data_IF_757108009520
#
_entry.id   IF_757108009520
#
_cell.length_a   1.000
_cell.length_b   1.000
_cell.length_c   1.000
_cell.angle_alpha   90.00
_cell.angle_beta   90.00
_cell.angle_gamma   90.00
#
_symmetry.space_group_name_H-M   'P 1'
#
loop_
_entity.id
_entity.type
_entity.pdbx_description
1 polymer ?
#
# COMPACT_ATOMS: atom_id res chain seq x y z
N UNK A 1 40.81 54.69 6.49
CA UNK A 1 40.70 53.43 5.71
C UNK A 1 41.10 52.76 6.53
N UNK A 2 41.54 52.48 7.84
CA UNK A 2 41.76 51.10 8.73
C UNK A 2 40.84 50.78 9.78
N UNK A 3 40.40 51.29 9.41
CA UNK A 3 38.17 50.91 10.76
C UNK A 3 37.51 50.35 9.78
N UNK A 4 37.08 50.34 8.92
CA UNK A 4 36.73 49.81 7.52
C UNK A 4 37.02 48.32 7.44
N UNK A 5 38.43 47.99 7.36
CA UNK A 5 38.82 46.74 7.24
C UNK A 5 38.44 45.95 8.19
N UNK A 6 38.20 46.14 9.36
CA UNK A 6 38.02 45.34 10.40
C UNK A 6 36.53 44.80 10.72
N UNK A 7 36.28 45.86 10.23
CA UNK A 7 34.33 45.17 10.28
C UNK A 7 33.97 44.44 9.15
N UNK A 8 34.44 44.51 8.19
CA UNK A 8 34.16 43.26 7.57
C UNK A 8 34.78 42.02 7.42
N UNK A 9 35.80 42.10 8.92
CA UNK A 9 36.84 41.04 8.57
C UNK A 9 35.79 39.62 9.38
N UNK A 10 34.84 40.54 10.48
CA UNK A 10 34.13 40.24 11.74
C UNK A 10 32.45 39.59 11.52
N UNK A 11 32.38 39.93 10.36
CA UNK A 11 31.25 39.43 9.92
C UNK A 11 31.30 38.18 9.35
N UNK A 12 32.51 37.97 8.91
CA UNK A 12 32.85 36.62 8.03
C UNK A 12 33.16 35.65 9.07
N UNK A 13 33.88 35.72 10.21
CA UNK A 13 33.79 35.16 11.30
C UNK A 13 32.72 34.13 12.27
N UNK A 14 31.01 35.07 11.87
CA UNK A 14 30.16 34.50 12.56
C UNK A 14 29.20 33.75 11.32
N UNK A 15 29.94 33.65 10.19
CA UNK A 15 28.94 32.57 9.18
C UNK A 15 29.50 31.29 9.38
N UNK A 16 28.92 30.53 10.79
CA UNK A 16 29.13 29.16 11.20
C UNK A 16 28.14 29.09 9.53
N UNK A 17 28.98 28.17 8.61
CA UNK A 17 28.18 27.54 7.44
C UNK A 17 26.93 26.56 8.47
N UNK A 18 25.48 26.91 7.88
CA UNK A 18 24.61 25.89 8.51
C UNK A 18 24.80 24.42 8.46
N UNK A 19 24.91 24.30 10.01
CA UNK A 19 25.39 22.83 10.15
C UNK A 19 23.59 22.16 10.12
N UNK A 20 22.65 22.84 9.16
CA UNK A 20 21.35 22.02 9.33
C UNK A 20 21.23 21.37 8.22
N UNK A 21 22.44 20.60 7.76
CA UNK A 21 22.64 19.42 6.64
C UNK A 21 24.11 18.83 7.01
N UNK A 22 23.72 18.84 8.41
CA UNK A 22 24.62 16.82 8.76
C UNK A 22 23.13 16.26 8.95
N UNK A 23 23.51 15.07 7.70
CA UNK A 23 22.99 13.98 7.54
C UNK A 23 23.92 12.87 7.88
N UNK A 24 24.07 12.55 9.17
CA UNK A 24 24.71 11.21 9.76
C UNK A 24 23.75 10.27 9.81
N UNK A 25 24.22 8.99 9.85
CA UNK A 25 23.48 7.96 9.94
C UNK A 25 22.46 7.54 11.44
N UNK A 26 23.14 8.41 12.36
CA UNK A 26 22.35 8.69 13.71
C UNK A 26 21.03 9.52 13.16
N UNK A 27 21.31 10.35 12.08
CA UNK A 27 19.81 11.50 12.10
C UNK A 27 18.71 10.95 11.07
N UNK A 28 19.81 10.00 9.98
CA UNK A 28 18.78 9.18 9.15
C UNK A 28 17.78 8.14 9.80
N UNK A 29 18.52 7.22 10.72
CA UNK A 29 17.93 5.90 11.83
C UNK A 29 16.92 7.00 12.35
N UNK A 30 17.16 7.82 13.06
CA UNK A 30 16.13 8.62 14.08
C UNK A 30 15.01 9.04 13.01
N UNK A 31 15.09 9.62 11.63
CA UNK A 31 14.01 10.28 10.93
C UNK A 31 13.20 9.23 10.07
N UNK A 32 14.03 7.50 10.16
CA UNK A 32 13.10 6.31 9.78
C UNK A 32 12.00 6.08 10.84
N UNK A 33 12.63 6.62 11.91
CA UNK A 33 12.03 5.16 13.32
C UNK A 33 10.57 5.87 13.00
N UNK A 34 9.84 4.62 13.41
CA UNK A 34 8.29 4.23 12.69
C UNK A 34 8.01 4.52 11.25
N UNK A 35 8.54 4.79 10.67
CA UNK A 35 8.20 4.57 9.03
C UNK A 35 9.31 3.85 8.01
N UNK A 36 9.84 2.80 8.45
CA UNK A 36 10.95 1.85 8.11
C UNK A 36 10.43 1.36 7.08
N UNK A 37 8.75 0.67 6.87
CA UNK A 37 8.29 0.05 5.63
C UNK A 37 8.17 1.06 4.41
N UNK A 38 8.06 2.44 4.71
CA UNK A 38 8.14 3.65 3.77
C UNK A 38 9.43 4.05 3.24
N UNK A 39 10.70 4.39 4.18
CA UNK A 39 11.93 4.44 3.67
C UNK A 39 12.39 3.05 2.58
N UNK A 40 12.23 1.81 3.07
CA UNK A 40 12.03 0.23 2.16
C UNK A 40 11.57 0.37 0.81
N UNK A 41 10.29 1.04 1.17
CA UNK A 41 9.81 1.36 -0.34
C UNK A 41 10.47 2.48 -1.17
N UNK A 42 10.86 3.61 -0.39
CA UNK A 42 11.37 4.56 -1.70
C UNK A 42 12.80 3.75 -1.71
N UNK A 43 13.36 3.18 -1.21
CA UNK A 43 14.71 2.75 -1.34
C UNK A 43 14.85 1.71 -2.77
N UNK A 44 13.44 1.04 -2.65
CA UNK A 44 13.13 -0.12 -3.90
C UNK A 44 13.75 -1.49 -2.84
N UNK A 45 13.94 -1.45 -1.57
CA UNK A 45 14.31 -2.98 -0.69
C UNK A 45 13.44 -3.49 -0.35
N UNK A 46 13.07 -3.89 -0.97
CA UNK A 46 11.78 -5.14 -1.00
C UNK A 46 11.92 -5.99 -1.97
N UNK A 47 11.77 -7.31 -1.80
CA UNK A 47 11.80 -8.64 -2.33
C UNK A 47 10.69 -8.95 -3.56
N UNK A 48 11.85 -8.90 -5.01
CA UNK A 48 11.31 -9.14 -5.96
C UNK A 48 11.53 -10.48 -6.57
N UNK A 49 11.51 -11.39 -5.64
CA UNK A 49 11.77 -12.97 -6.34
C UNK A 49 11.58 -13.56 -7.48
N UNK A 50 12.12 -14.23 -7.81
CA UNK A 50 12.31 -14.56 -9.64
C UNK A 50 11.20 -15.37 -9.98
N UNK A 51 10.56 -15.50 -11.17
CA UNK A 51 9.45 -16.55 -11.62
C UNK A 51 9.83 -17.63 -11.08
N UNK A 52 11.31 -18.37 -11.18
CA UNK A 52 11.79 -20.10 -10.36
C UNK A 52 11.40 -19.62 -8.91
N UNK A 53 11.49 -19.07 -7.61
CA UNK A 53 11.05 -18.96 -6.67
C UNK A 53 9.87 -18.92 -6.31
N UNK A 54 8.53 -19.10 -7.07
CA UNK A 54 7.07 -19.04 -7.17
C UNK A 54 6.91 -20.02 -7.58
N UNK A 55 8.08 -20.67 -9.27
CA UNK A 55 7.26 -22.49 -9.30
C UNK A 55 8.15 -23.00 -8.49
N UNK A 56 8.87 -23.05 -7.57
CA UNK A 56 9.37 -23.94 -6.32
C UNK A 56 8.17 -24.09 -5.65
N UNK A 57 7.84 -22.30 -4.92
CA UNK A 57 6.51 -22.41 -3.99
C UNK A 57 5.39 -23.48 -4.54
N UNK A 58 5.12 -23.09 -5.27
CA UNK A 58 3.65 -23.64 -5.76
C UNK A 58 4.17 -25.18 -5.63
N UNK A 59 5.24 -25.70 -6.42
CA UNK A 59 4.85 -27.07 -6.30
C UNK A 59 5.27 -27.32 -5.18
N UNK A 60 5.96 -27.37 -4.08
CA UNK A 60 6.02 -27.46 -2.34
C UNK A 60 4.34 -27.67 -2.33
N UNK A 61 3.78 -26.10 -2.11
CA UNK A 61 2.62 -25.94 -2.04
C UNK A 61 1.38 -27.22 -2.36
N UNK A 62 1.70 -27.71 -3.36
CA UNK A 62 0.61 -28.70 -4.33
C UNK A 62 0.98 -30.21 -3.77
N UNK A 63 2.02 -30.41 -3.09
CA UNK A 63 2.84 -31.61 -3.02
C UNK A 63 2.10 -31.52 -1.07
N UNK A 64 2.02 -30.76 -0.38
CA UNK A 64 1.45 -30.19 0.87
C UNK A 64 0.26 -30.34 0.58
N UNK A 65 -0.44 -29.89 -0.13
CA UNK A 65 -2.13 -30.04 -0.43
C UNK A 65 -2.40 -31.32 -0.54
N UNK A 66 -1.50 -32.23 -1.46
CA UNK A 66 -1.77 -33.41 -1.68
C UNK A 66 -1.63 -34.67 -0.77
N UNK A 67 -0.54 -34.15 0.58
CA UNK A 67 -0.50 -34.69 1.79
C UNK A 67 -1.37 -34.75 2.57
N UNK A 68 -1.67 -33.14 2.97
CA UNK A 68 -2.91 -33.05 4.10
C UNK A 68 -3.91 -31.39 3.52
N UNK A 69 -5.11 -32.08 3.07
CA UNK A 69 -5.71 -31.04 2.32
C UNK A 69 -5.76 -30.04 3.32
N UNK A 70 -6.16 -30.11 4.71
CA UNK A 70 -6.78 -29.26 5.65
C UNK A 70 -5.38 -28.53 6.64
N UNK A 71 -4.49 -28.59 6.03
CA UNK A 71 -3.34 -27.73 6.20
C UNK A 71 -3.49 -26.51 5.55
N UNK A 72 -4.50 -25.57 5.79
CA UNK A 72 -5.27 -24.35 4.91
C UNK A 72 -4.09 -23.15 4.68
N UNK A 73 -2.85 -23.26 5.59
CA UNK A 73 -2.12 -21.90 5.11
C UNK A 73 -1.15 -22.30 4.02
N UNK A 74 -0.97 -23.41 3.36
CA UNK A 74 -0.35 -24.20 2.10
C UNK A 74 -1.41 -24.00 0.75
N UNK A 75 -2.41 -23.55 0.88
CA UNK A 75 -3.49 -22.97 -0.29
C UNK A 75 -3.27 -21.46 -0.05
N UNK A 76 -3.04 -20.37 0.70
CA UNK A 76 -2.53 -19.02 0.74
C UNK A 76 -0.78 -19.06 -0.24
N UNK A 77 -0.31 -20.07 0.46
CA UNK A 77 1.12 -19.75 -0.32
C UNK A 77 1.24 -20.30 -1.63
N UNK A 78 0.60 -21.26 -1.98
CA UNK A 78 -0.06 -21.75 -3.46
C UNK A 78 -0.80 -20.74 -4.75
N UNK A 79 -1.72 -20.46 -3.71
CA UNK A 79 -2.69 -18.94 -4.20
C UNK A 79 -1.91 -17.93 -4.61
N UNK A 80 -0.87 -17.15 -3.42
CA UNK A 80 0.17 -16.00 -3.89
C UNK A 80 0.87 -16.36 -4.80
N UNK A 81 1.85 -17.98 -4.89
CA UNK A 81 2.82 -18.04 -5.97
C UNK A 81 2.03 -18.32 -7.48
N UNK A 82 1.32 -18.44 -7.23
CA UNK A 82 -0.18 -18.29 -8.73
C UNK A 82 -0.55 -16.96 -9.31
N UNK A 83 -0.70 -15.90 -8.10
CA UNK A 83 -1.14 -14.68 -8.73
C UNK A 83 0.69 -14.14 -8.99
N UNK A 84 1.46 -14.27 -8.80
CA UNK A 84 3.15 -13.76 -8.96
C UNK A 84 3.69 -14.57 -9.96
N UNK A 85 3.22 -15.62 -11.02
CA UNK A 85 3.32 -16.04 -12.00
C UNK A 85 2.29 -15.55 -12.43
N UNK A 86 1.57 -15.10 -12.49
CA UNK A 86 0.26 -14.41 -13.22
C UNK A 86 -0.27 -15.34 -14.05
N UNK A 87 -0.87 -16.48 -13.05
CA UNK A 87 -1.55 -17.60 -13.34
C UNK A 87 -3.26 -17.14 -12.32
N UNK A 88 -3.79 -16.30 -12.46
CA UNK A 88 -4.90 -15.55 -11.72
C UNK A 88 -5.65 -16.49 -11.64
N UNK A 89 -6.74 -17.22 -12.43
CA UNK A 89 -7.59 -17.80 -11.98
C UNK A 89 -7.47 -19.19 -11.85
N UNK A 90 -5.76 -19.54 -11.42
CA UNK A 90 -5.30 -20.80 -10.62
C UNK A 90 -5.11 -20.37 -9.04
N UNK A 91 -4.57 -18.90 -9.33
CA UNK A 91 -4.86 -18.18 -7.56
C UNK A 91 -6.08 -18.45 -7.01
N UNK A 92 -7.20 -18.11 -8.22
CA UNK A 92 -8.54 -17.76 -7.48
C UNK A 92 -9.58 -19.03 -7.08
N UNK A 93 -8.72 -20.45 -8.18
CA UNK A 93 -9.20 -21.91 -7.71
C UNK A 93 -8.58 -22.40 -6.88
N UNK A 94 -7.10 -21.78 -6.40
CA UNK A 94 -6.78 -22.30 -5.35
C UNK A 94 -7.32 -22.20 -3.45
N UNK A 95 -8.01 -20.67 -3.93
CA UNK A 95 -9.07 -20.27 -2.44
C UNK A 95 -10.41 -20.66 -2.91
N UNK A 96 -10.94 -21.62 -3.53
CA UNK A 96 -11.85 -22.03 -3.55
C UNK A 96 -11.76 -23.29 -3.65
N UNK A 97 -10.66 -23.78 -3.26
CA UNK A 97 -10.46 -25.00 -2.88
C UNK A 97 -10.25 -24.90 -1.25
N UNK A 98 -9.72 -23.87 -0.60
CA UNK A 98 -9.17 -23.88 0.37
C UNK A 98 -10.54 -23.27 1.23
N UNK A 99 -11.32 -22.46 0.34
CA UNK A 99 -12.93 -22.18 1.14
C UNK A 99 -13.56 -23.87 1.27
N UNK A 100 -13.72 -24.42 0.24
CA UNK A 100 -14.28 -26.45 0.22
C UNK A 100 -13.53 -26.68 1.60
N UNK A 101 -12.30 -26.88 1.51
CA UNK A 101 -11.36 -28.06 2.18
C UNK A 101 -11.59 -27.14 3.99
N UNK A 102 -12.16 -25.90 4.12
CA UNK A 102 -12.21 -25.39 4.96
C UNK A 102 -14.11 -25.67 6.03
N UNK A 103 -14.89 -25.66 4.82
CA UNK A 103 -15.94 -26.11 4.95
C UNK A 103 -15.79 -27.65 5.75
N UNK A 104 -15.58 -28.70 4.25
CA UNK A 104 -15.61 -30.02 4.87
C UNK A 104 -15.40 -30.40 6.05
N UNK A 105 -13.90 -29.54 6.46
CA UNK A 105 -13.59 -29.07 8.04
C UNK A 105 -14.48 -28.84 9.21
N UNK A 106 -15.73 -28.13 8.66
CA UNK A 106 -16.74 -27.53 9.70
C UNK A 106 -15.93 -26.05 10.61
N UNK A 107 -15.00 -25.56 9.67
CA UNK A 107 -13.91 -24.21 10.08
C UNK A 107 -15.00 -23.22 10.70
N UNK A 108 -14.47 -23.33 11.83
CA UNK A 108 -15.31 -21.84 12.95
C UNK A 108 -14.67 -20.91 13.06
N UNK A 109 -14.29 -19.93 12.39
CA UNK A 109 -13.80 -18.44 12.47
C UNK A 109 -13.78 -17.85 13.89
N UNK A 110 -14.64 -17.95 14.37
CA UNK A 110 -15.06 -17.16 16.01
C UNK A 110 -13.72 -17.91 16.80
N UNK A 111 -13.33 -19.65 16.88
CA UNK A 111 -12.43 -20.01 17.80
C UNK A 111 -11.20 -19.83 17.50
N UNK A 112 -10.82 -18.93 16.55
CA UNK A 112 -9.06 -18.91 15.78
C UNK A 112 -8.85 -17.92 16.41
N UNK A 113 -7.79 -17.49 16.52
CA UNK A 113 -6.89 -16.04 16.53
C UNK A 113 -6.25 -15.58 15.51
N UNK A 114 -6.90 -14.03 15.55
CA UNK A 114 -6.82 -13.22 14.24
C UNK A 114 -5.65 -12.86 13.78
N UNK A 115 -4.99 -12.81 12.82
CA UNK A 115 -5.66 -13.27 11.03
C UNK A 115 -5.86 -14.39 11.03
N UNK A 116 -6.74 -15.19 10.95
CA UNK A 116 -6.91 -16.43 10.73
C UNK A 116 -7.05 -16.81 9.27
N UNK A 117 -7.69 -18.25 9.41
CA UNK A 117 -8.25 -18.74 7.55
C UNK A 117 -8.58 -18.03 6.84
N UNK A 118 -10.42 -17.85 7.62
CA UNK A 118 -11.01 -17.03 7.03
C UNK A 118 -11.24 -15.56 6.63
N UNK A 119 -9.79 -14.82 7.05
CA UNK A 119 -9.79 -13.52 6.65
C UNK A 119 -8.79 -13.52 6.00
N UNK A 120 -7.59 -14.64 5.66
CA UNK A 120 -6.78 -14.40 4.85
C UNK A 120 -7.37 -14.64 3.40
N UNK A 121 -8.21 -16.04 3.50
CA UNK A 121 -9.33 -16.77 2.00
C UNK A 121 -10.26 -15.30 1.54
N UNK A 122 -10.19 -14.29 2.01
CA UNK A 122 -11.23 -12.82 1.77
C UNK A 122 -10.11 -11.89 1.34
N UNK A 123 -9.33 -11.72 1.98
CA UNK A 123 -8.02 -10.61 1.65
C UNK A 123 -7.07 -11.13 0.20
N UNK A 124 -6.69 -12.46 0.32
CA UNK A 124 -6.41 -13.42 -1.09
C UNK A 124 -7.45 -13.63 -1.68
N UNK A 125 -8.30 -13.87 -2.00
CA UNK A 125 -9.39 -13.54 -3.26
C UNK A 125 -9.64 -12.33 -4.18
N UNK A 126 -9.95 -11.34 -2.76
CA UNK A 126 -10.52 -9.85 -2.72
C UNK A 126 -9.07 -9.58 -3.86
N UNK A 127 -7.63 -9.57 -3.46
CA UNK A 127 -6.43 -9.37 -3.71
C UNK A 127 -6.47 -9.94 -5.73
N UNK A 128 -6.63 -11.21 -5.56
CA UNK A 128 -6.39 -12.25 -6.96
C UNK A 128 -7.62 -11.57 -7.89
N UNK A 129 -8.97 -11.38 -7.71
CA UNK A 129 -9.97 -10.88 -8.30
C UNK A 129 -9.22 -9.86 -9.76
N UNK A 130 -8.71 -8.39 -8.63
CA UNK A 130 -8.54 -7.27 -9.21
C UNK A 130 -7.10 -7.35 -9.82
N UNK A 131 -6.32 -8.38 -9.42
CA UNK A 131 -5.17 -8.66 -10.09
C UNK A 131 -5.15 -9.12 -11.49
N UNK A 132 -6.54 -10.28 -11.45
CA UNK A 132 -6.70 -10.83 -12.58
C UNK A 132 -7.62 -9.91 -13.79
N UNK A 133 -8.30 -8.65 -13.15
CA UNK A 133 -8.47 -7.64 -14.18
C UNK A 133 -7.95 -6.86 -14.77
N UNK A 134 -6.57 -6.76 -13.98
CA UNK A 134 -5.36 -5.63 -14.35
C UNK A 134 -4.68 -6.11 -15.79
N UNK A 135 -4.30 -8.23 -15.34
CA UNK A 135 -3.92 -8.15 -16.08
C UNK A 135 -4.12 -8.76 -17.40
N UNK A 136 -6.00 -8.40 -17.57
CA UNK A 136 -6.44 -8.90 -18.58
C UNK A 136 -6.69 -7.73 -19.34
N UNK A 137 -6.04 -6.94 -18.81
CA UNK A 137 -6.61 -5.51 -19.81
C UNK A 137 -6.95 -4.22 -18.93
N UNK A 138 -7.64 -4.25 -17.88
CA UNK A 138 -8.10 -3.29 -17.00
C UNK A 138 -9.17 -2.92 -17.85
N UNK A 139 -10.05 -3.56 -18.30
CA UNK A 139 -11.06 -2.54 -19.07
C UNK A 139 -12.24 -2.68 -18.24
N UNK A 140 -12.69 -1.30 -18.45
CA UNK A 140 -13.99 -0.80 -17.72
C UNK A 140 -15.27 -1.14 -17.91
N UNK A 141 -15.67 -1.71 -18.82
CA UNK A 141 -16.27 -2.74 -19.16
C UNK A 141 -16.87 -3.89 -18.82
N UNK A 142 -15.22 -4.41 -18.05
CA UNK A 142 -15.66 -5.95 -17.47
C UNK A 142 -15.06 -5.51 -16.10
N UNK A 143 -16.28 -5.29 -14.99
CA UNK A 143 -16.08 -4.73 -13.90
C UNK A 143 -16.12 -5.83 -12.50
N UNK A 144 -16.93 -6.92 -13.09
CA UNK A 144 -17.23 -8.35 -12.37
C UNK A 144 -16.10 -8.36 -11.65
N UNK A 145 -14.68 -8.64 -11.68
CA UNK A 145 -13.34 -8.52 -10.83
C UNK A 145 -13.31 -7.64 -9.70
N UNK A 146 -13.29 -6.37 -10.39
CA UNK A 146 -13.29 -5.47 -9.12
C UNK A 146 -14.51 -5.11 -8.35
N UNK A 147 -15.76 -5.26 -8.46
CA UNK A 147 -16.50 -5.75 -7.80
C UNK A 147 -16.69 -7.10 -6.91
N UNK A 148 -16.40 -7.78 -6.63
CA UNK A 148 -15.72 -9.20 -6.33
C UNK A 148 -14.74 -8.97 -5.57
N UNK A 149 -13.31 -8.13 -5.71
CA UNK A 149 -12.69 -7.88 -4.97
C UNK A 149 -12.71 -6.92 -3.95
N UNK A 150 -13.79 -5.90 -4.52
CA UNK A 150 -14.30 -5.06 -3.52
C UNK A 150 -15.30 -5.79 -2.31
N UNK A 151 -15.68 -6.55 -2.35
CA UNK A 151 -16.45 -7.06 -1.43
C UNK A 151 -15.63 -7.70 -0.52
N UNK A 152 -14.85 -9.02 -1.38
CA UNK A 152 -13.68 -10.07 -0.64
C UNK A 152 -12.87 -8.69 0.30
N UNK A 153 -12.27 -7.48 0.18
CA UNK A 153 -11.47 -6.79 0.78
C UNK A 153 -12.62 -6.08 2.06
N UNK A 154 -13.49 -5.64 1.62
CA UNK A 154 -14.60 -5.08 2.51
C UNK A 154 -15.07 -6.37 3.72
N UNK A 155 -15.36 -7.71 3.21
CA UNK A 155 -15.40 -8.56 4.21
C UNK A 155 -13.89 -9.06 5.28
N UNK A 156 -13.08 -8.65 4.32
CA UNK A 156 -11.66 -9.38 5.11
C UNK A 156 -11.68 -7.91 6.54
N UNK A 157 -12.21 -6.99 6.15
CA UNK A 157 -11.42 -5.67 6.83
C UNK A 157 -12.61 -6.21 8.00
N UNK A 158 -14.03 -6.19 7.66
CA UNK A 158 -14.88 -6.55 8.60
C UNK A 158 -15.10 -7.02 9.69
N UNK A 159 -13.97 -8.12 9.39
CA UNK A 159 -13.56 -9.74 10.57
C UNK A 159 -11.92 -9.46 10.91
N UNK A 160 -11.12 -8.32 10.39
CA UNK A 160 -10.38 -7.67 11.49
C UNK A 160 -9.74 -6.94 10.71
N UNK A 161 -10.16 -5.31 10.86
CA UNK A 161 -9.80 -4.17 10.70
C UNK A 161 -8.46 -3.72 10.77
N UNK A 162 -7.46 -3.99 11.95
CA UNK A 162 -5.79 -3.79 12.19
C UNK A 162 -5.10 -4.81 11.76
N UNK A 163 -5.63 -5.96 10.47
CA UNK A 163 -4.39 -6.25 10.25
C UNK A 163 -3.86 -6.04 8.96
N UNK A 164 -2.39 -6.62 9.22
CA UNK A 164 -1.43 -5.81 7.71
C UNK A 164 -1.69 -4.42 8.16
N UNK A 165 -1.19 -3.81 9.17
CA UNK A 165 -1.24 -1.91 9.35
C UNK A 165 -2.26 -1.59 8.42
N UNK A 166 -3.18 -2.13 8.27
CA UNK A 166 -4.76 -1.24 7.77
C UNK A 166 -4.17 -1.09 6.01
N UNK A 167 -2.88 -2.36 5.12
CA UNK A 167 -2.95 -2.17 4.27
C UNK A 167 -4.47 -1.77 3.37
N UNK A 168 -5.22 -3.23 3.79
CA UNK A 168 -6.25 -3.55 3.33
C UNK A 168 -7.62 -2.61 3.35
N UNK A 169 -7.35 -0.96 4.31
CA UNK A 169 -8.13 -0.26 4.11
C UNK A 169 -8.16 0.31 3.02
N UNK A 170 -6.65 0.68 2.21
CA UNK A 170 -6.58 1.85 1.57
C UNK A 170 -6.37 0.54 0.37
N UNK A 171 -6.38 -0.47 0.23
CA UNK A 171 -6.77 -1.62 -1.01
C UNK A 171 -8.48 -1.18 -1.41
N UNK A 172 -8.67 -1.52 -0.69
CA UNK A 172 -10.55 -1.14 -0.33
C UNK A 172 -10.78 0.22 -1.07
N UNK A 173 -10.43 1.21 -0.61
CA UNK A 173 -10.07 2.56 -1.15
C UNK A 173 -9.41 2.76 -2.63
N UNK A 174 -8.82 2.27 -3.09
CA UNK A 174 -8.27 2.23 -4.38
C UNK A 174 -9.50 1.57 -5.20
N UNK A 175 -9.91 0.17 -4.48
CA UNK A 175 -11.26 -0.44 -5.82
C UNK A 175 -12.10 0.47 -5.46
N UNK A 176 -12.94 0.64 -4.55
CA UNK A 176 -14.09 2.01 -4.45
C UNK A 176 -13.66 3.04 -5.74
N UNK A 177 -12.90 3.47 -5.91
CA UNK A 177 -12.03 4.71 -6.69
C UNK A 177 -12.36 4.28 -8.03
N UNK A 178 -11.70 2.79 -8.25
CA UNK A 178 -11.85 2.15 -9.64
C UNK A 178 -13.57 1.98 -10.00
N UNK A 179 -13.85 1.42 -9.10
CA UNK A 179 -16.17 1.41 -9.17
C UNK A 179 -16.71 2.74 -9.78
N UNK A 180 -15.84 3.67 -8.65
CA UNK A 180 -16.52 5.02 -8.72
C UNK A 180 -16.68 5.67 -10.62
N UNK A 181 -15.89 5.07 -11.21
CA UNK A 181 -15.55 5.41 -12.76
C UNK A 181 -14.45 6.77 -12.69
N UNK A 182 -13.19 7.08 -12.19
CA UNK A 182 -12.34 8.08 -12.00
C UNK A 182 -13.30 9.33 -13.23
N UNK A 183 -13.53 10.23 -12.41
CA UNK A 183 -14.31 11.56 -13.47
C UNK A 183 -13.03 11.65 -14.34
N UNK A 184 -13.60 12.25 -15.45
CA UNK A 184 -12.26 12.90 -16.76
C UNK A 184 -12.50 14.21 -15.84
N UNK A 185 -11.29 14.01 -15.15
CA UNK A 185 -11.14 15.52 -14.49
C UNK A 185 -10.89 16.53 -15.70
N UNK A 186 -11.24 17.15 -15.66
CA UNK A 186 -10.91 18.50 -16.67
C UNK A 186 -10.07 19.62 -15.90
N UNK A 187 -9.04 19.40 -16.34
CA UNK A 187 -7.84 19.86 -15.16
C UNK A 187 -8.42 21.43 -14.69
N UNK A 188 -8.22 21.73 -13.70
CA UNK A 188 -8.74 23.00 -13.07
C UNK A 188 -7.21 23.22 -12.92
N UNK A 189 -7.00 24.80 -12.96
CA UNK A 189 -5.27 25.19 -13.22
C UNK A 189 -5.64 26.34 -11.47
N UNK A 190 -4.40 26.63 -10.95
CA UNK A 190 -4.49 27.17 -10.10
C UNK A 190 -3.72 28.63 -10.87
N UNK A 191 -3.67 30.02 -10.14
CA UNK A 191 -3.28 30.85 -11.01
C UNK A 191 -1.69 31.29 -11.61
N UNK A 192 -0.92 30.27 -11.21
CA UNK A 192 0.08 29.89 -11.66
C UNK A 192 0.18 29.07 -12.54
N UNK A 193 -0.52 28.55 -13.60
CA UNK A 193 -0.71 27.39 -14.46
C UNK A 193 -0.47 26.16 -14.26
N UNK A 194 -0.90 26.42 -12.43
CA UNK A 194 -0.16 24.66 -12.47
C UNK A 194 -1.90 24.44 -12.05
N UNK A 195 -2.21 22.63 -12.43
CA UNK A 195 -2.78 21.57 -12.31
C UNK A 195 -3.12 21.68 -10.93
N UNK A 196 -4.65 21.74 -10.48
CA UNK A 196 -5.03 21.64 -9.50
C UNK A 196 -5.64 20.24 -8.89
N UNK A 197 -6.54 19.80 -10.02
CA UNK A 197 -7.12 18.50 -9.96
C UNK A 197 -6.75 17.90 -11.13
N UNK A 198 -5.69 17.63 -12.03
CA UNK A 198 -5.40 16.88 -13.46
C UNK A 198 -4.61 15.83 -12.98
N UNK A 199 -5.02 15.14 -11.70
CA UNK A 199 -3.99 13.93 -11.22
C UNK A 199 -5.00 13.13 -10.44
N UNK A 200 -5.23 11.57 -10.60
CA UNK A 200 -5.91 10.38 -9.65
C UNK A 200 -5.30 10.93 -8.89
N UNK A 201 -6.94 10.66 -7.84
CA UNK A 201 -7.39 10.86 -6.13
C UNK A 201 -7.43 9.74 -5.86
N UNK A 202 -6.83 9.09 -5.42
CA UNK A 202 -6.92 7.00 -4.89
C UNK A 202 -7.16 7.27 -3.55
N UNK A 203 -7.27 8.60 -2.95
CA UNK A 203 -7.24 8.37 -1.46
C UNK A 203 -7.92 9.49 -1.16
N UNK A 204 -8.70 10.39 -2.02
CA UNK A 204 -9.19 11.63 -1.86
C UNK A 204 -8.39 13.23 -1.21
N UNK A 205 -7.42 12.59 -1.61
CA UNK A 205 -6.23 13.98 -0.85
C UNK A 205 -6.66 15.70 -1.33
N UNK A 206 -7.46 15.46 -2.64
CA UNK A 206 -7.84 16.89 -2.88
C UNK A 206 -8.89 17.58 -1.74
N UNK A 207 -9.62 16.62 -0.97
CA UNK A 207 -11.00 17.24 -0.07
C UNK A 207 -10.22 17.29 1.22
N UNK A 208 -8.69 16.53 1.78
CA UNK A 208 -7.59 17.17 2.84
C UNK A 208 -7.05 18.48 2.71
N UNK A 209 -7.69 19.33 3.15
CA UNK A 209 -7.01 20.58 3.19
C UNK A 209 -5.51 20.36 3.66
N UNK A 210 -4.94 21.18 3.06
CA UNK A 210 -2.98 21.10 3.63
C UNK A 210 -3.35 21.45 5.04
N UNK A 211 -2.31 21.21 5.79
CA UNK A 211 -2.24 20.80 6.84
C UNK A 211 -2.05 21.93 7.47
N UNK A 212 -3.19 23.26 7.76
CA UNK A 212 -2.56 24.61 8.45
C UNK A 212 -3.91 24.83 9.34
N UNK A 213 -3.73 24.00 10.21
CA UNK A 213 -4.60 24.24 11.42
C UNK A 213 -4.56 24.66 12.54
N UNK A 214 -4.60 26.26 12.96
CA UNK A 214 -4.54 26.43 14.06
C UNK A 214 -4.46 25.76 15.33
N UNK A 215 -5.33 24.79 15.72
CA UNK A 215 -5.70 23.77 16.48
C UNK A 215 -4.57 22.57 16.13
N UNK A 216 -3.96 22.53 16.79
CA UNK A 216 -3.27 21.36 17.58
C UNK A 216 -3.35 19.95 17.59
N UNK A 217 -5.25 20.36 17.92
CA UNK A 217 -5.41 18.52 18.28
C UNK A 217 -5.96 17.91 16.61
N UNK A 218 -6.62 18.92 15.95
CA UNK A 218 -7.21 18.86 14.39
C UNK A 218 -6.18 18.53 13.52
N UNK A 219 -4.83 19.16 13.89
CA UNK A 219 -3.20 19.07 13.01
C UNK A 219 -2.96 17.60 13.25
N UNK A 220 -3.07 17.32 14.52
CA UNK A 220 -2.33 16.08 14.93
C UNK A 220 -3.23 14.74 14.88
N UNK A 221 -4.28 14.97 14.62
CA UNK A 221 -5.44 14.16 14.22
C UNK A 221 -5.35 13.72 12.59
N UNK A 222 -4.93 14.74 12.08
CA UNK A 222 -4.59 15.17 10.23
C UNK A 222 -3.13 14.27 10.03
N UNK A 223 -2.35 14.28 10.81
CA UNK A 223 -1.15 14.14 10.49
C UNK A 223 -0.89 12.79 11.27
N UNK A 224 -1.61 11.86 11.76
CA UNK A 224 -1.53 10.66 11.75
C UNK A 224 -2.79 9.44 10.94
N UNK A 225 -3.23 10.39 10.72
CA UNK A 225 -4.73 10.30 9.17
C UNK A 225 -3.55 9.35 7.89
N UNK A 226 -2.67 10.69 7.84
CA UNK A 226 -1.85 10.70 6.42
C UNK A 226 -0.42 9.80 6.41
N UNK A 227 0.23 9.60 8.05
CA UNK A 227 1.35 8.70 8.19
C UNK A 227 0.68 7.41 8.29
N UNK A 228 -0.84 7.01 8.46
CA UNK A 228 -1.41 5.68 8.32
C UNK A 228 -1.42 5.16 6.80
N UNK A 229 -1.94 6.10 5.89
CA UNK A 229 -1.80 6.33 4.80
C UNK A 229 -1.24 6.02 4.06
N UNK A 230 0.36 6.60 4.19
CA UNK A 230 1.72 6.16 3.90
C UNK A 230 1.73 5.10 4.05
N UNK A 231 2.06 4.18 5.31
CA UNK A 231 2.25 2.87 5.89
C UNK A 231 1.17 1.95 4.77
N UNK A 232 0.36 1.95 4.71
CA UNK A 232 -0.89 1.27 4.21
C UNK A 232 -0.46 0.91 2.43
N UNK A 233 0.04 2.52 2.18
CA UNK A 233 0.18 2.21 0.49
C UNK A 233 1.37 1.99 0.63
N UNK A 234 2.14 2.14 1.17
CA UNK A 234 3.91 1.57 1.11
C UNK A 234 3.92 -0.51 1.36
N UNK A 235 2.71 -0.89 2.05
CA UNK A 235 2.16 -2.19 2.36
C UNK A 235 1.34 -3.15 1.46
N UNK A 236 0.91 -2.26 -0.07
CA UNK A 236 0.47 -2.35 -1.38
C UNK A 236 1.64 -2.51 -2.39
N UNK A 237 2.43 -1.69 -1.65
CA UNK A 237 3.66 -1.68 -2.97
C UNK A 237 4.89 -3.05 -2.17
N UNK A 238 5.50 -3.30 -0.87
CA UNK A 238 6.05 -4.27 -0.60
C UNK A 238 5.31 -5.38 -0.41
N UNK A 239 3.96 -5.71 -0.69
CA UNK A 239 3.06 -7.31 -0.50
C UNK A 239 2.24 -6.95 -1.27
N UNK A 240 2.00 -6.26 -2.04
CA UNK A 240 0.47 -6.01 -2.88
C UNK A 240 0.90 -6.06 -4.07
N UNK A 241 2.01 -5.84 -4.63
CA UNK A 241 2.60 -6.04 -6.08
C UNK A 241 2.69 -4.54 -6.94
N UNK A 242 2.50 -3.29 -6.00
CA UNK A 242 1.95 -2.30 -6.46
C UNK A 242 2.94 -1.30 -6.65
N UNK A 243 4.04 -2.01 -6.87
CA UNK A 243 5.32 -1.42 -7.18
C UNK A 243 5.26 -0.43 -8.42
N UNK A 244 4.56 -1.11 -9.69
CA UNK A 244 4.11 -0.23 -10.84
C UNK A 244 3.26 0.82 -10.88
N UNK A 245 2.50 0.91 -10.07
CA UNK A 245 1.34 1.63 -10.11
C UNK A 245 1.65 2.87 -9.69
N UNK A 246 1.07 3.78 -11.03
CA UNK A 246 1.90 5.17 -10.82
C UNK A 246 0.86 6.04 -10.15
N UNK A 247 -0.40 5.67 -9.87
CA UNK A 247 -1.31 6.08 -8.84
C UNK A 247 -1.01 5.98 -7.45
N UNK A 248 -0.75 4.74 -7.13
CA UNK A 248 -0.06 4.70 -5.94
C UNK A 248 1.10 5.58 -4.94
N UNK A 249 2.30 5.20 -6.45
CA UNK A 249 3.27 5.95 -5.95
C UNK A 249 3.18 7.53 -6.00
N UNK A 250 2.11 8.44 -6.69
CA UNK A 250 1.72 9.78 -7.12
C UNK A 250 0.70 10.20 -5.44
N UNK A 251 -0.03 9.25 -5.18
CA UNK A 251 -0.73 9.51 -3.88
C UNK A 251 0.28 9.48 -2.92
N UNK A 252 1.23 8.48 -2.68
CA UNK A 252 2.65 8.91 -1.47
C UNK A 252 3.21 9.57 -1.59
N UNK A 253 3.60 10.50 -2.94
CA UNK A 253 4.66 11.87 -3.07
C UNK A 253 3.45 12.91 -2.47
N UNK A 254 2.47 13.09 -2.42
CA UNK A 254 1.15 13.90 -2.57
C UNK A 254 1.13 13.91 -1.04
N UNK A 255 1.25 12.67 -0.39
CA UNK A 255 1.08 12.38 1.04
C UNK A 255 2.03 13.28 2.16
N UNK A 256 3.15 12.84 1.68
CA UNK A 256 4.50 13.10 1.99
C UNK A 256 5.00 14.27 2.28
N UNK A 257 4.41 15.18 0.85
CA UNK A 257 5.01 16.82 0.75
C UNK A 257 3.88 17.60 1.78
N UNK A 258 2.52 16.74 2.38
CA UNK A 258 2.15 17.60 2.91
C UNK A 258 2.29 17.12 4.63
N UNK A 259 3.33 16.47 5.06
CA UNK A 259 4.10 16.23 6.25
C UNK A 259 5.09 17.60 7.04
N UNK A 260 5.22 17.92 5.39
CA UNK A 260 6.43 19.27 5.51
C UNK A 260 5.60 20.75 5.73
#
# INVERSE_FOLDING_TARGET
>A
MRRILLTTLTICAFASPAMACLWDDDTLAHEAKGIEDVVSVILGAFPRNPAKYFEMRLEAAEAAIAKDPTDWAVYDNAGVACDRLGKCDKAIAMMEAKAKAMQDANFDASKEPQPNHSYRLKANLGTFYVHRWIKTGADWAKMDDVTKAKEQIAAAIKENPDAHFGREIYQLKALEWLVSKPIEVKPSFNKYGSPTNAYPDIMGLHKMAVVRSNDAAAFKKQYNELEKMLKGLAGLIKMGNAWRSLDVLYAMQIIAARQD
#
